data_IF_702455847960
#
_entry.id   IF_702455847960
#
_cell.length_a   1.000
_cell.length_b   1.000
_cell.length_c   1.000
_cell.angle_alpha   90.00
_cell.angle_beta   90.00
_cell.angle_gamma   90.00
#
_symmetry.space_group_name_H-M   'P 1'
#
loop_
_entity.id
_entity.type
_entity.pdbx_description
1 polymer ?
#
# COMPACT_ATOMS: atom_id res chain seq x y z
N UNK A 9 -8.51 10.07 17.20
CA UNK A 9 -7.97 11.19 16.44
C UNK A 9 -6.57 10.86 15.90
N UNK A 10 -6.48 10.67 14.60
CA UNK A 10 -5.21 10.35 13.95
C UNK A 10 -4.86 11.38 12.88
N UNK A 11 -5.87 12.12 12.43
CA UNK A 11 -5.68 13.14 11.41
C UNK A 11 -4.59 12.71 10.42
N UNK A 12 -4.58 11.44 10.07
CA UNK A 12 -3.59 10.91 9.13
C UNK A 12 -2.18 11.11 9.67
N UNK A 13 -1.67 10.09 10.36
CA UNK A 13 -0.32 10.16 10.93
C UNK A 13 0.70 9.58 9.96
N UNK A 14 1.83 9.12 10.51
CA UNK A 14 2.87 8.54 9.68
C UNK A 14 2.65 7.07 9.40
N UNK A 15 1.38 6.68 9.33
CA UNK A 15 1.03 5.28 9.07
C UNK A 15 0.42 5.12 7.68
N UNK A 16 0.03 3.89 7.35
CA UNK A 16 -0.56 3.61 6.05
C UNK A 16 -1.75 4.53 5.77
N UNK A 17 -1.49 5.62 5.06
CA UNK A 17 -2.53 6.58 4.73
C UNK A 17 -3.81 5.88 4.28
N UNK A 18 -4.89 6.64 4.19
CA UNK A 18 -6.18 6.08 3.79
C UNK A 18 -6.89 7.03 2.82
N UNK A 19 -6.26 7.31 1.69
CA UNK A 19 -6.85 8.20 0.69
C UNK A 19 -8.30 7.83 0.42
N UNK A 20 -9.05 8.78 -0.14
CA UNK A 20 -10.46 8.56 -0.45
C UNK A 20 -10.99 9.64 -1.39
N UNK A 21 -10.14 10.08 -2.31
CA UNK A 21 -10.52 11.11 -3.26
C UNK A 21 -9.37 11.41 -4.23
N UNK A 22 -8.52 10.41 -4.45
CA UNK A 22 -7.37 10.57 -5.35
C UNK A 22 -6.40 11.60 -4.81
N UNK A 23 -6.81 12.87 -4.82
CA UNK A 23 -5.96 13.96 -4.33
C UNK A 23 -5.06 13.48 -3.21
N UNK A 24 -5.63 12.74 -2.26
CA UNK A 24 -4.87 12.23 -1.12
C UNK A 24 -3.97 11.08 -1.56
N UNK A 25 -4.48 10.22 -2.44
CA UNK A 25 -3.72 9.09 -2.93
C UNK A 25 -2.40 9.54 -3.55
N UNK A 26 -2.45 10.65 -4.28
CA UNK A 26 -1.26 11.20 -4.93
C UNK A 26 -0.28 11.72 -3.89
N UNK A 27 -0.80 12.38 -2.87
CA UNK A 27 0.04 12.95 -1.82
C UNK A 27 1.12 11.96 -1.40
N UNK A 28 0.90 10.68 -1.67
CA UNK A 28 1.85 9.64 -1.32
C UNK A 28 2.58 9.13 -2.56
N UNK A 29 1.81 8.71 -3.55
CA UNK A 29 2.39 8.20 -4.80
C UNK A 29 3.49 9.12 -5.30
N UNK A 30 3.40 10.40 -4.94
CA UNK A 30 4.39 11.38 -5.36
C UNK A 30 5.53 11.48 -4.35
N UNK A 31 5.24 11.14 -3.10
CA UNK A 31 6.24 11.18 -2.04
C UNK A 31 7.10 9.92 -2.05
N UNK A 32 7.16 9.26 -3.20
CA UNK A 32 7.96 8.05 -3.34
C UNK A 32 9.03 8.22 -4.42
N UNK A 33 8.62 8.76 -5.56
CA UNK A 33 9.54 8.97 -6.67
C UNK A 33 10.58 10.03 -6.32
N UNK A 34 10.14 11.10 -5.67
CA UNK A 34 11.05 12.17 -5.27
C UNK A 34 11.68 11.88 -3.92
N UNK A 35 10.88 11.33 -3.00
CA UNK A 35 11.36 11.00 -1.67
C UNK A 35 12.45 9.93 -1.73
N UNK A 36 12.35 9.05 -2.72
CA UNK A 36 13.32 7.98 -2.87
C UNK A 36 12.94 6.73 -2.09
N UNK A 37 11.65 6.44 -2.05
CA UNK A 37 11.15 5.27 -1.35
C UNK A 37 10.09 4.54 -2.17
N UNK A 38 9.90 3.26 -1.88
CA UNK A 38 8.91 2.45 -2.60
C UNK A 38 7.50 2.88 -2.25
N UNK A 39 6.54 2.48 -3.08
CA UNK A 39 5.14 2.82 -2.86
C UNK A 39 4.32 1.58 -2.53
N UNK A 40 3.34 1.74 -1.64
CA UNK A 40 2.48 0.64 -1.24
C UNK A 40 1.04 1.10 -1.05
N UNK A 41 0.23 0.89 -2.07
CA UNK A 41 -1.18 1.29 -2.03
C UNK A 41 -2.07 0.10 -1.69
N UNK A 42 -2.92 0.27 -0.69
CA UNK A 42 -3.84 -0.78 -0.26
C UNK A 42 -5.24 -0.53 -0.79
N UNK A 43 -5.52 -1.04 -1.99
CA UNK A 43 -6.83 -0.86 -2.60
C UNK A 43 -7.92 -1.51 -1.75
N UNK A 44 -9.09 -1.70 -2.35
CA UNK A 44 -10.22 -2.32 -1.65
C UNK A 44 -11.53 -2.02 -2.37
N UNK A 45 -12.37 -3.05 -2.50
CA UNK A 45 -13.65 -2.90 -3.17
C UNK A 45 -14.60 -2.04 -2.34
N UNK A 46 -14.99 -2.54 -1.17
CA UNK A 46 -15.90 -1.83 -0.29
C UNK A 46 -15.94 -2.46 1.10
N UNK A 47 -15.81 -3.78 1.13
CA UNK A 47 -15.82 -4.51 2.39
C UNK A 47 -14.41 -4.71 2.92
N UNK A 48 -13.47 -4.95 2.01
CA UNK A 48 -12.07 -5.15 2.40
C UNK A 48 -11.85 -6.56 2.96
N UNK A 49 -12.58 -6.89 4.02
CA UNK A 49 -12.46 -8.20 4.64
C UNK A 49 -12.27 -8.12 6.13
N UNK A 50 -11.02 -8.36 6.58
CA UNK A 50 -10.68 -8.33 8.01
C UNK A 50 -10.72 -6.92 8.58
N UNK A 51 -10.02 -6.00 7.93
CA UNK A 51 -9.97 -4.61 8.37
C UNK A 51 -10.01 -4.53 9.90
N UNK A 52 -9.45 -5.54 10.55
CA UNK A 52 -9.41 -5.58 12.01
C UNK A 52 -8.30 -6.49 12.50
N UNK A 53 -8.24 -7.70 11.94
CA UNK A 53 -7.23 -8.67 12.33
C UNK A 53 -5.83 -8.19 11.92
N UNK A 54 -5.73 -7.66 10.71
CA UNK A 54 -4.46 -7.17 10.20
C UNK A 54 -4.40 -5.64 10.23
N UNK A 55 -5.40 -5.04 10.87
CA UNK A 55 -5.46 -3.59 10.99
C UNK A 55 -4.20 -3.03 11.63
N UNK A 56 -3.86 -3.53 12.82
CA UNK A 56 -2.67 -3.10 13.55
C UNK A 56 -1.38 -3.56 12.88
N UNK A 57 -1.51 -4.19 11.72
CA UNK A 57 -0.34 -4.67 10.98
C UNK A 57 0.04 -3.70 9.87
N UNK A 58 -0.94 -3.28 9.09
CA UNK A 58 -0.70 -2.35 7.99
C UNK A 58 -0.20 -1.01 8.51
N UNK A 59 -1.10 -0.26 9.14
CA UNK A 59 -0.76 1.05 9.69
C UNK A 59 0.56 0.99 10.45
N UNK A 60 0.69 0.01 11.33
CA UNK A 60 1.90 -0.15 12.13
C UNK A 60 3.10 -0.45 11.23
N UNK A 61 2.84 -1.13 10.11
CA UNK A 61 3.91 -1.48 9.17
C UNK A 61 4.42 -0.24 8.44
N UNK A 62 3.49 0.59 7.98
CA UNK A 62 3.84 1.81 7.26
C UNK A 62 5.00 2.53 7.95
N UNK A 63 4.95 2.61 9.28
CA UNK A 63 6.00 3.27 10.05
C UNK A 63 7.20 2.36 10.20
N UNK A 64 6.96 1.08 10.46
CA UNK A 64 8.04 0.12 10.63
C UNK A 64 8.97 0.13 9.41
N UNK A 65 8.44 0.51 8.26
CA UNK A 65 9.22 0.57 7.03
C UNK A 65 9.33 2.00 6.52
N UNK A 66 10.38 2.70 6.97
CA UNK A 66 10.63 4.09 6.58
C UNK A 66 11.05 4.21 5.11
N UNK A 67 11.24 3.07 4.46
CA UNK A 67 11.63 3.07 3.06
C UNK A 67 10.45 3.04 2.12
N UNK A 68 9.28 3.42 2.63
CA UNK A 68 8.07 3.43 1.83
C UNK A 68 7.11 4.53 2.30
N UNK A 69 6.13 4.84 1.46
CA UNK A 69 5.15 5.87 1.79
C UNK A 69 3.87 5.26 2.35
N UNK A 70 3.50 4.09 1.82
CA UNK A 70 2.30 3.40 2.27
C UNK A 70 1.06 4.27 2.09
N UNK A 71 -0.09 3.64 1.92
CA UNK A 71 -1.34 4.36 1.74
C UNK A 71 -2.47 3.41 1.34
N UNK A 72 -3.69 3.75 1.74
CA UNK A 72 -4.85 2.92 1.41
C UNK A 72 -5.91 3.75 0.69
N UNK A 73 -6.45 3.19 -0.40
CA UNK A 73 -7.47 3.88 -1.17
C UNK A 73 -8.69 2.99 -1.39
N UNK A 74 -9.78 3.58 -1.86
CA UNK A 74 -11.01 2.83 -2.10
C UNK A 74 -11.33 2.80 -3.60
N UNK A 75 -11.44 1.60 -4.15
CA UNK A 75 -11.75 1.43 -5.57
C UNK A 75 -13.24 1.54 -5.82
N UNK A 76 -13.91 2.39 -5.05
CA UNK A 76 -15.34 2.60 -5.19
C UNK A 76 -15.67 4.07 -5.42
N UNK A 77 -14.72 4.93 -5.09
CA UNK A 77 -14.90 6.38 -5.26
C UNK A 77 -13.87 6.94 -6.23
N UNK A 78 -12.67 6.35 -6.22
CA UNK A 78 -11.60 6.80 -7.10
C UNK A 78 -10.99 5.62 -7.86
N UNK A 79 -11.78 4.56 -8.02
CA UNK A 79 -11.32 3.38 -8.73
C UNK A 79 -10.35 3.75 -9.85
N UNK A 80 -10.60 4.90 -10.47
CA UNK A 80 -9.76 5.37 -11.56
C UNK A 80 -8.30 5.00 -11.32
N UNK A 81 -7.92 4.92 -10.04
CA UNK A 81 -6.55 4.58 -9.67
C UNK A 81 -6.30 3.08 -9.81
N UNK A 82 -7.24 2.28 -9.34
CA UNK A 82 -7.12 0.83 -9.43
C UNK A 82 -7.22 0.35 -10.86
N UNK A 83 -8.01 1.05 -11.67
CA UNK A 83 -8.19 0.69 -13.07
C UNK A 83 -6.88 0.88 -13.85
N UNK A 84 -6.01 1.74 -13.33
CA UNK A 84 -4.74 2.01 -13.97
C UNK A 84 -3.72 0.91 -13.66
N UNK A 85 -3.83 0.34 -12.46
CA UNK A 85 -2.93 -0.72 -12.03
C UNK A 85 -3.54 -2.09 -12.29
N UNK A 86 -4.85 -2.12 -12.51
CA UNK A 86 -5.56 -3.36 -12.76
C UNK A 86 -5.68 -4.18 -11.48
N UNK A 87 -6.55 -3.72 -10.57
CA UNK A 87 -6.76 -4.42 -9.31
C UNK A 87 -8.10 -5.16 -9.31
N UNK A 88 -9.07 -4.60 -10.02
CA UNK A 88 -10.40 -5.20 -10.10
C UNK A 88 -11.28 -4.75 -8.93
N UNK A 89 -10.95 -5.22 -7.73
CA UNK A 89 -11.70 -4.86 -6.54
C UNK A 89 -11.30 -5.74 -5.36
N UNK A 90 -10.42 -5.21 -4.51
CA UNK A 90 -9.95 -5.95 -3.35
C UNK A 90 -8.86 -5.17 -2.62
N UNK A 91 -8.52 -5.63 -1.40
CA UNK A 91 -7.48 -4.99 -0.58
C UNK A 91 -6.08 -5.19 -1.17
N UNK A 92 -5.98 -5.18 -2.49
CA UNK A 92 -4.71 -5.35 -3.16
C UNK A 92 -3.70 -4.29 -2.74
N UNK A 93 -2.59 -4.73 -2.18
CA UNK A 93 -1.55 -3.80 -1.72
C UNK A 93 -0.65 -3.38 -2.89
N UNK A 94 -1.27 -3.13 -4.03
CA UNK A 94 -0.54 -2.71 -5.22
C UNK A 94 0.66 -1.86 -4.85
N UNK A 95 1.77 -2.05 -5.57
CA UNK A 95 2.99 -1.30 -5.32
C UNK A 95 3.38 -0.47 -6.53
N UNK A 96 4.12 0.61 -6.29
CA UNK A 96 4.56 1.49 -7.37
C UNK A 96 6.00 1.94 -7.15
N UNK A 97 6.94 1.03 -7.39
CA UNK A 97 8.36 1.33 -7.23
C UNK A 97 8.88 2.16 -8.40
N UNK A 98 9.45 3.33 -8.09
CA UNK A 98 9.97 4.21 -9.11
C UNK A 98 8.87 5.05 -9.74
N UNK A 99 7.62 4.73 -9.39
CA UNK A 99 6.49 5.47 -9.93
C UNK A 99 5.87 4.76 -11.12
N UNK A 100 5.71 3.45 -11.02
CA UNK A 100 5.13 2.66 -12.09
C UNK A 100 4.31 1.49 -11.54
N UNK A 101 4.98 0.38 -11.28
CA UNK A 101 4.31 -0.80 -10.75
C UNK A 101 5.31 -1.92 -10.48
N UNK A 102 5.64 -2.11 -9.21
CA UNK A 102 6.58 -3.15 -8.81
C UNK A 102 5.88 -4.50 -8.62
N UNK A 103 4.64 -4.44 -8.14
CA UNK A 103 3.86 -5.65 -7.91
C UNK A 103 2.73 -5.39 -6.91
N UNK A 104 1.95 -6.41 -6.63
CA UNK A 104 0.83 -6.30 -5.70
C UNK A 104 0.82 -7.46 -4.70
N UNK A 105 -0.01 -7.35 -3.68
CA UNK A 105 -0.13 -8.39 -2.66
C UNK A 105 -1.57 -8.59 -2.22
N UNK A 106 -1.95 -7.93 -1.14
CA UNK A 106 -3.31 -8.03 -0.62
C UNK A 106 -3.38 -7.63 0.84
N UNK A 107 -4.48 -6.98 1.23
CA UNK A 107 -4.63 -6.56 2.61
C UNK A 107 -5.34 -7.59 3.46
N UNK A 108 -4.87 -8.84 3.39
CA UNK A 108 -5.46 -9.92 4.16
C UNK A 108 -4.45 -11.04 4.39
N UNK A 109 -3.19 -10.76 4.13
CA UNK A 109 -2.13 -11.74 4.31
C UNK A 109 -1.02 -11.19 5.20
N UNK A 110 -0.90 -11.74 6.40
CA UNK A 110 0.13 -11.30 7.35
C UNK A 110 1.45 -11.99 7.06
N UNK A 111 1.51 -12.73 5.95
CA UNK A 111 2.72 -13.43 5.57
C UNK A 111 3.13 -13.08 4.15
N UNK A 112 2.26 -12.36 3.45
CA UNK A 112 2.52 -11.95 2.07
C UNK A 112 2.81 -10.45 1.99
N UNK A 113 2.39 -9.73 3.03
CA UNK A 113 2.61 -8.28 3.07
C UNK A 113 4.04 -7.94 3.47
N UNK A 114 4.34 -8.10 4.75
CA UNK A 114 5.68 -7.81 5.26
C UNK A 114 6.74 -8.49 4.39
N UNK A 115 6.33 -9.48 3.62
CA UNK A 115 7.24 -10.21 2.74
C UNK A 115 7.51 -9.42 1.46
N UNK A 116 6.51 -8.69 0.99
CA UNK A 116 6.63 -7.89 -0.22
C UNK A 116 7.31 -6.55 0.08
N UNK A 117 6.95 -5.94 1.20
CA UNK A 117 7.53 -4.67 1.59
C UNK A 117 9.04 -4.78 1.77
N UNK A 118 9.50 -5.99 2.11
CA UNK A 118 10.93 -6.23 2.30
C UNK A 118 11.66 -6.35 0.97
N UNK A 119 10.95 -6.83 -0.05
CA UNK A 119 11.53 -6.99 -1.37
C UNK A 119 11.56 -5.66 -2.12
N UNK A 120 10.62 -4.78 -1.79
CA UNK A 120 10.55 -3.47 -2.43
C UNK A 120 11.15 -2.39 -1.54
N UNK A 121 10.74 -2.39 -0.27
CA UNK A 121 11.23 -1.41 0.69
C UNK A 121 12.44 -1.95 1.46
N UNK A 122 12.46 -3.26 1.67
CA UNK A 122 13.56 -3.89 2.39
C UNK A 122 14.81 -4.00 1.55
N UNK A 123 14.64 -4.01 0.22
CA UNK A 123 15.77 -4.11 -0.69
C UNK A 123 16.60 -5.35 -0.39
N UNK A 124 16.05 -6.26 0.41
CA UNK A 124 16.75 -7.48 0.78
C UNK A 124 15.84 -8.70 0.63
N UNK A 125 14.55 -8.50 0.88
CA UNK A 125 13.57 -9.58 0.77
C UNK A 125 14.00 -10.78 1.61
N UNK A 126 13.63 -10.75 2.89
CA UNK A 126 13.97 -11.84 3.80
C UNK A 126 13.08 -13.06 3.56
N UNK A 127 13.07 -13.54 2.32
CA UNK A 127 12.27 -14.70 1.95
C UNK A 127 12.81 -15.35 0.69
N UNK A 128 13.72 -16.31 0.86
CA UNK A 128 14.31 -17.02 -0.26
C UNK A 128 14.96 -16.05 -1.25
N UNK A 129 15.72 -16.59 -2.19
CA UNK A 129 16.40 -15.77 -3.19
C UNK A 129 16.27 -16.38 -4.58
N UNK A 130 16.50 -17.69 -4.67
CA UNK A 130 16.41 -18.40 -5.93
C UNK A 130 15.86 -19.80 -5.73
#
# INVERSE_FOLDING_TARGET
>A
GPMAAEEGMAAEEGVVIACHNKDEFDAQMTKAKEAGKVVIIDFTASWCGPCRFIAPVFAEYAKKFPGAVFLKVDVDELKEVAEKYNVEAMPTFLFIKDGAEADKVVGARKDDLQNTIVKHVGATAASASA
#
